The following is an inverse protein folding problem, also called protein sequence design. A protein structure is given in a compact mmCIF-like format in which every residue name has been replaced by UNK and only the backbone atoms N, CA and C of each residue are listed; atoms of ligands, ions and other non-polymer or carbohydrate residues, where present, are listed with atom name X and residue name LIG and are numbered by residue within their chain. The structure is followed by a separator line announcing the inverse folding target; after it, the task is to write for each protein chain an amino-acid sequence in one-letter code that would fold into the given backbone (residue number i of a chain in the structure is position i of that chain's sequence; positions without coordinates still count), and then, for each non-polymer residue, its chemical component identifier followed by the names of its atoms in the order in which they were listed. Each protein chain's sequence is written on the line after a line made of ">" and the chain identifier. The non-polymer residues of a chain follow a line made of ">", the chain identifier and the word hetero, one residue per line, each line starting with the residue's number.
data_IF_980352964269
#
_entry.id   IF_980352964269
#
_cell.length_a   1.000
_cell.length_b   1.000
_cell.length_c   1.000
_cell.angle_alpha   90.00
_cell.angle_beta   90.00
_cell.angle_gamma   90.00
#
_symmetry.space_group_name_H-M   'P 1'
#
loop_
_entity.id
_entity.type
_entity.pdbx_description
1 polymer ?
#
# COMPACT_ATOMS: atom_id res chain seq x y z
N UNK A 1 8.94 6.12 -23.82
CA UNK A 1 7.71 7.69 -23.95
C UNK A 1 8.35 8.06 -22.14
N UNK A 2 8.27 9.05 -21.70
CA UNK A 2 8.87 9.63 -20.79
C UNK A 2 7.30 10.22 -19.81
N UNK A 3 7.33 9.82 -18.91
CA UNK A 3 5.64 10.25 -18.05
C UNK A 3 5.68 10.76 -17.45
N UNK A 4 5.17 12.34 -17.41
CA UNK A 4 5.17 13.59 -16.84
C UNK A 4 4.49 13.76 -15.81
N UNK A 5 4.80 13.56 -14.38
CA UNK A 5 3.87 14.01 -13.51
C UNK A 5 3.46 15.75 -13.62
N UNK A 6 1.99 15.87 -12.99
CA UNK A 6 1.51 17.47 -13.37
C UNK A 6 1.52 17.77 -11.59
N UNK A 7 1.22 18.92 -11.20
CA UNK A 7 1.14 19.39 -10.04
C UNK A 7 0.33 18.68 -9.30
N UNK A 8 -0.88 18.71 -9.99
CA UNK A 8 -2.31 17.41 -9.12
C UNK A 8 -1.69 16.39 -8.76
N UNK A 9 -1.06 15.73 -9.72
CA UNK A 9 -0.05 14.37 -9.43
C UNK A 9 0.46 14.25 -7.97
N UNK A 10 1.22 15.27 -8.13
CA UNK A 10 2.25 15.16 -6.93
C UNK A 10 1.87 15.58 -5.29
N UNK A 11 0.43 16.52 -5.77
CA UNK A 11 -0.61 16.71 -4.45
C UNK A 11 -1.40 15.28 -4.15
N UNK A 12 -2.26 14.47 -5.24
CA UNK A 12 -2.63 13.34 -4.53
C UNK A 12 -1.54 12.54 -3.95
N UNK A 13 -0.54 12.42 -4.34
CA UNK A 13 0.71 11.45 -4.18
C UNK A 13 0.99 11.77 -2.68
N UNK A 14 1.06 13.23 -2.44
CA UNK A 14 1.96 13.62 -1.38
C UNK A 14 0.87 13.53 -0.20
N UNK A 15 -0.74 13.91 -0.56
CA UNK A 15 -1.90 13.53 0.49
C UNK A 15 -1.93 12.14 0.83
N UNK A 16 -1.95 11.38 -0.21
CA UNK A 16 -2.00 9.95 0.23
C UNK A 16 -1.05 9.59 0.94
N UNK A 17 0.59 9.61 0.35
CA UNK A 17 1.46 9.13 1.54
C UNK A 17 1.29 10.09 2.84
N UNK A 18 1.06 10.91 3.13
CA UNK A 18 0.87 12.36 4.60
C UNK A 18 -0.52 11.33 5.43
N UNK A 19 -1.22 10.31 4.64
CA UNK A 19 -2.60 9.81 5.29
C UNK A 19 -2.26 8.41 5.73
N UNK A 20 -1.57 7.86 4.69
CA UNK A 20 -0.70 6.49 5.22
C UNK A 20 0.25 6.68 6.33
N UNK A 21 1.13 7.74 6.52
CA UNK A 21 1.95 8.24 7.06
C UNK A 21 1.61 8.53 8.52
N UNK A 22 0.54 9.91 8.54
CA UNK A 22 -0.21 10.09 9.89
C UNK A 22 -0.48 8.54 10.46
N UNK A 23 -1.51 8.20 9.88
CA UNK A 23 -2.29 6.96 10.80
C UNK A 23 -1.36 5.99 11.02
N UNK A 24 -0.71 5.18 10.13
CA UNK A 24 0.38 4.22 10.60
C UNK A 24 1.78 4.63 11.72
N UNK A 25 2.00 5.84 11.77
CA UNK A 25 2.55 6.16 13.09
C UNK A 25 1.89 6.34 14.58
N UNK A 26 0.75 6.62 14.50
CA UNK A 26 -0.03 7.13 15.52
C UNK A 26 -1.13 5.89 15.65
N UNK A 27 -1.40 5.48 14.79
CA UNK A 27 -2.78 4.23 15.50
C UNK A 27 -1.91 2.69 15.03
N UNK A 28 -0.80 2.14 14.13
CA UNK A 28 -0.27 0.91 13.81
C UNK A 28 0.24 0.37 14.87
N UNK A 29 1.24 1.24 15.92
CA UNK A 29 1.95 0.43 17.38
C UNK A 29 0.67 0.19 17.55
N UNK A 30 -0.31 0.94 18.58
CA UNK A 30 -1.41 0.31 19.24
C UNK A 30 -2.16 -0.75 18.48
N UNK A 31 -2.19 -0.86 17.63
CA UNK A 31 -3.07 -2.28 16.78
C UNK A 31 -1.82 -3.38 17.06
N UNK A 32 -1.03 -3.03 16.95
CA UNK A 32 0.64 -3.89 16.53
C UNK A 32 0.88 -4.46 18.45
N UNK A 33 0.56 -3.86 19.13
CA UNK A 33 0.76 -3.77 20.25
C UNK A 33 -0.65 -4.79 21.18
N UNK A 34 -1.98 -5.00 20.80
CA UNK A 34 -3.06 -5.60 21.05
C UNK A 34 -2.94 -6.47 20.31
N UNK A 35 -2.91 -6.87 19.09
CA UNK A 35 -3.23 -7.78 18.53
C UNK A 35 -1.74 -8.58 17.62
N UNK A 36 -0.75 -8.04 18.08
CA UNK A 36 0.33 -8.81 17.20
C UNK A 36 0.26 -9.09 15.73
N UNK A 37 -0.88 -8.61 14.99
CA UNK A 37 -1.12 -8.49 13.58
C UNK A 37 -0.94 -7.70 12.71
N UNK A 38 -0.11 -7.89 11.32
CA UNK A 38 0.45 -6.56 10.64
C UNK A 38 -0.63 -5.77 9.93
N UNK A 39 -2.39 -6.52 9.73
CA UNK A 39 -3.03 -6.34 9.11
C UNK A 39 -3.60 -4.92 9.31
N UNK A 40 -3.64 -4.23 10.25
CA UNK A 40 -3.88 -2.68 9.82
C UNK A 40 -3.33 -1.62 9.25
N UNK A 41 -1.56 -1.84 9.37
CA UNK A 41 -0.76 -1.05 8.23
C UNK A 41 -0.55 -1.64 6.86
N UNK A 42 -1.04 -3.47 6.43
CA UNK A 42 -1.51 -3.05 5.16
C UNK A 42 -2.55 -2.52 4.67
N UNK A 43 -3.65 -2.96 5.43
CA UNK A 43 -4.98 -2.07 5.09
C UNK A 43 -4.52 -0.51 4.67
N UNK A 44 -4.30 0.53 5.61
CA UNK A 44 -4.32 1.56 5.36
C UNK A 44 -3.02 1.99 4.08
N UNK A 45 -2.04 0.94 3.95
CA UNK A 45 -1.43 0.93 2.60
C UNK A 45 -2.07 1.08 1.26
N UNK A 46 -2.73 -0.30 1.74
CA UNK A 46 -3.83 -0.53 0.48
C UNK A 46 -4.41 0.54 0.02
N UNK A 47 -5.20 1.13 0.97
CA UNK A 47 -6.56 2.29 0.84
C UNK A 47 -5.65 3.66 0.50
N UNK A 48 -4.29 3.72 0.80
CA UNK A 48 -3.73 5.06 0.35
C UNK A 48 -3.18 4.58 -1.15
N UNK A 49 -2.93 3.47 -1.51
CA UNK A 49 -2.01 3.07 -2.72
C UNK A 49 -2.89 2.95 -4.34
N UNK A 50 -4.40 2.33 -3.78
CA UNK A 50 -5.42 2.92 -4.36
C UNK A 50 -5.91 3.84 -5.10
N UNK A 51 -6.53 4.95 -3.81
CA UNK A 51 -6.50 5.70 -4.43
C UNK A 51 -5.90 6.84 -5.18
N UNK A 52 -4.19 6.89 -4.86
CA UNK A 52 -3.00 7.70 -5.97
C UNK A 52 -3.48 6.64 -6.92
N UNK A 53 -3.55 5.63 -7.19
CA UNK A 53 -3.05 4.90 -8.73
C UNK A 53 -4.15 5.17 -9.13
N UNK A 54 -5.47 5.04 -8.66
CA UNK A 54 -6.63 5.44 -9.22
C UNK A 54 -7.09 6.64 -9.70
N UNK A 55 -6.41 7.45 -9.15
CA UNK A 55 -6.31 9.36 -9.60
C UNK A 55 -5.18 9.31 -10.54
N UNK A 56 -4.11 9.06 -10.08
CA UNK A 56 -3.11 9.69 -11.17
C UNK A 56 -2.78 9.03 -12.06
N UNK A 57 -3.12 7.29 -12.28
CA UNK A 57 -2.68 5.91 -13.12
C UNK A 57 -1.59 6.33 -14.02
N UNK A 58 -0.08 7.20 -13.52
CA UNK A 58 1.15 6.97 -13.80
C UNK A 58 1.88 6.54 -13.53
N UNK A 59 2.84 5.60 -13.88
CA UNK A 59 3.94 4.50 -13.58
C UNK A 59 4.79 5.88 -12.31
N UNK A 60 4.98 4.71 -11.58
CA UNK A 60 5.42 5.71 -10.17
C UNK A 60 4.72 6.37 -8.89
N UNK A 61 3.39 6.83 -9.56
CA UNK A 61 2.58 6.64 -8.26
C UNK A 61 3.16 6.49 -7.11
N UNK A 62 2.34 4.99 -7.24
CA UNK A 62 2.59 3.72 -6.07
C UNK A 62 3.93 4.13 -4.98
N UNK A 63 5.08 3.83 -6.07
CA UNK A 63 6.71 3.97 -5.82
C UNK A 63 6.73 5.20 -4.98
N UNK A 64 6.30 6.16 -5.00
CA UNK A 64 6.48 7.61 -4.84
C UNK A 64 5.31 7.53 -3.55
N UNK A 65 4.27 7.30 -3.50
CA UNK A 65 3.73 7.03 -2.08
C UNK A 65 4.27 6.53 -1.61
N UNK A 66 4.81 5.35 -1.44
CA UNK A 66 5.58 4.20 -0.53
C UNK A 66 6.77 4.82 0.01
N UNK A 67 7.61 5.45 -0.94
CA UNK A 67 8.91 6.34 -0.50
C UNK A 67 8.18 7.35 0.38
N UNK A 68 7.66 8.23 0.26
CA UNK A 68 7.63 9.73 0.90
C UNK A 68 6.99 8.89 2.29
N UNK A 69 5.70 7.60 2.22
CA UNK A 69 5.49 7.78 3.07
C UNK A 69 6.31 6.55 4.41
N UNK A 70 7.40 6.10 3.59
CA UNK A 70 8.72 5.21 4.66
C UNK A 70 9.72 6.68 5.27
N UNK A 71 9.83 7.47 4.04
CA UNK A 71 10.91 9.09 4.89
C UNK A 71 9.79 9.40 5.84
N UNK A 72 8.56 9.60 6.06
CA UNK A 72 7.46 10.38 6.93
C UNK A 72 7.89 9.45 8.39
N UNK A 73 7.54 8.25 8.15
CA UNK A 73 7.74 7.39 8.97
C UNK A 73 8.93 7.44 10.26
N UNK A 74 9.87 7.53 9.44
CA UNK A 74 11.30 7.57 9.89
C UNK A 74 11.53 8.92 10.56
N UNK A 75 10.83 9.53 9.85
CA UNK A 75 10.60 11.40 10.85
C UNK A 75 10.06 11.36 12.08
N UNK A 76 8.91 10.49 12.08
CA UNK A 76 7.50 10.60 13.33
C UNK A 76 8.18 9.29 13.88
N UNK A 77 9.09 8.15 13.48
CA UNK A 77 8.87 7.07 14.48
C UNK A 77 10.65 6.58 14.12
N UNK A 78 12.01 6.89 14.12
CA UNK A 78 12.79 6.43 13.65
C UNK A 78 13.02 5.02 13.50
N UNK A 79 12.40 4.20 14.41
CA UNK A 79 12.30 2.79 14.87
C UNK A 79 12.11 1.99 13.35
N UNK A 80 11.08 2.61 12.59
CA UNK A 80 9.75 2.17 12.02
C UNK A 80 10.10 1.15 10.82
N UNK A 81 11.73 0.77 10.48
CA UNK A 81 12.69 0.13 9.85
C UNK A 81 11.46 -1.19 9.21
N UNK A 82 10.86 -1.51 9.39
CA UNK A 82 9.67 -2.43 8.56
C UNK A 82 8.70 -2.00 7.67
N UNK A 83 9.17 -0.34 7.57
CA UNK A 83 8.41 0.32 6.54
C UNK A 83 9.19 0.01 4.89
N UNK A 84 10.75 -0.70 4.86
CA UNK A 84 11.35 -0.61 3.68
C UNK A 84 10.43 -1.65 3.17
N UNK A 85 10.05 -2.75 4.01
CA UNK A 85 8.96 -3.68 3.18
C UNK A 85 8.06 -3.11 2.60
N UNK A 86 6.95 -2.36 2.94
CA UNK A 86 6.25 -1.56 2.40
C UNK A 86 6.37 -0.61 1.21
N UNK A 87 7.87 0.20 1.31
CA UNK A 87 8.45 0.84 0.05
C UNK A 87 8.19 -0.20 -1.60
N UNK A 88 9.30 -1.25 -0.72
CA UNK A 88 9.19 -2.74 -1.57
C UNK A 88 7.81 -3.19 -1.99
N UNK A 89 6.86 -3.23 -1.50
CA UNK A 89 5.52 -4.18 -1.67
C UNK A 89 4.78 -2.62 -2.64
N UNK A 90 4.88 -1.13 -2.55
CA UNK A 90 4.48 0.12 -3.24
C UNK A 90 4.74 -0.22 -4.38
N UNK A 91 6.52 -0.03 -4.85
CA UNK A 91 6.97 -0.09 -6.28
C UNK A 91 6.38 -1.66 -7.19
N UNK A 92 5.92 -3.13 -6.18
CA UNK A 92 5.72 -3.84 -6.50
C UNK A 92 4.33 -3.72 -7.33
N UNK A 93 3.20 -3.09 -6.04
CA UNK A 93 2.01 -2.70 -6.45
C UNK A 93 1.64 -1.73 -8.01
N UNK A 94 3.04 -0.99 -8.16
CA UNK A 94 2.89 0.01 -9.23
C UNK A 94 3.10 -0.63 -10.31
N UNK A 95 4.36 -1.84 -10.65
CA UNK A 95 4.46 -2.25 -11.77
C UNK A 95 3.63 -3.29 -11.96
N UNK A 96 2.60 -4.36 -10.70
CA UNK A 96 1.43 -4.86 -11.47
C UNK A 96 0.55 -4.20 -11.90
N UNK A 97 0.00 -2.81 -11.33
CA UNK A 97 -0.81 -2.41 -11.57
C UNK A 97 -0.97 -1.76 -13.17
N UNK A 98 0.60 -0.88 -13.29
CA UNK A 98 1.05 -0.63 -14.62
C UNK A 98 0.73 -2.08 -15.56
N UNK A 99 1.11 -3.02 -15.95
CA UNK A 99 1.68 -4.34 -16.19
C UNK A 99 0.08 -4.70 -16.73
N UNK A 100 -0.98 -4.87 -15.68
CA UNK A 100 -2.19 -4.88 -15.73
C UNK A 100 -3.13 -3.95 -16.55
N UNK A 101 -2.83 -2.70 -16.63
CA UNK A 101 -3.07 -1.63 -17.47
C UNK A 101 -4.22 -1.30 -16.34
N UNK A 102 -3.96 0.31 -15.80
CA UNK A 102 -4.95 1.09 -14.83
C UNK A 102 -6.06 0.93 -15.46
N UNK A 103 -6.80 1.38 -16.97
CA UNK A 103 -7.97 1.09 -16.99
C UNK A 103 -8.61 0.01 -16.48
N UNK A 104 -8.21 -1.36 -16.71
CA UNK A 104 -8.54 -2.70 -16.67
C UNK A 104 -8.72 -3.00 -15.13
N UNK A 105 -7.61 -2.14 -14.67
CA UNK A 105 -7.72 -2.38 -12.79
C UNK A 105 -8.85 -1.42 -12.36
N UNK A 106 -9.41 -0.72 -12.85
CA UNK A 106 -10.79 0.46 -12.35
C UNK A 106 -11.44 0.68 -12.86
N UNK A 107 -11.58 -0.23 -14.66
CA UNK A 107 -13.22 -0.85 -15.24
C UNK A 107 -13.43 -1.98 -15.63
N UNK A 108 -14.46 -1.67 -16.14
CA UNK A 108 -15.24 -3.06 -15.62
C UNK A 108 -15.48 -4.44 -14.79
N UNK A 109 -15.96 -5.63 -15.43
CA UNK A 109 -16.44 -6.77 -13.80
C UNK A 109 -15.55 -6.97 -13.34
N UNK A 110 -14.58 -7.68 -13.58
CA UNK A 110 -13.40 -8.15 -13.60
C UNK A 110 -12.41 -7.41 -12.62
N UNK A 111 -12.60 -5.81 -12.93
CA UNK A 111 -11.72 -4.86 -12.64
C UNK A 111 -11.33 -4.83 -11.02
N UNK A 112 -12.05 -4.63 -10.27
CA UNK A 112 -12.07 -4.72 -8.81
C UNK A 112 -11.20 -6.23 -7.79
N UNK A 113 -11.49 -7.00 -8.79
CA UNK A 113 -11.09 -8.25 -7.90
C UNK A 113 -9.89 -8.61 -8.64
N UNK A 114 -9.15 -8.15 -9.50
CA UNK A 114 -7.82 -8.25 -10.38
C UNK A 114 -7.26 -7.04 -9.58
N UNK A 115 -7.12 -5.27 -9.31
CA UNK A 115 -7.20 -4.35 -8.32
C UNK A 115 -7.04 -5.38 -6.40
N UNK A 116 -7.55 -5.90 -6.19
CA UNK A 116 -7.75 -7.02 -4.61
C UNK A 116 -7.08 -7.96 -5.00
N UNK A 117 -6.17 -8.44 -5.87
CA UNK A 117 -5.14 -9.63 -5.82
C UNK A 117 -4.04 -9.30 -6.57
N UNK A 118 -3.95 -7.95 -7.24
CA UNK A 118 -2.44 -7.40 -6.95
C UNK A 118 -1.95 -6.52 -5.73
N UNK A 119 -3.50 -5.87 -4.93
CA UNK A 119 -2.43 -5.76 -4.10
C UNK A 119 -2.25 -6.36 -2.66
N UNK A 120 -3.02 -7.58 -3.16
CA UNK A 120 -2.74 -9.30 -1.94
C UNK A 120 -0.94 -9.12 -2.10
N UNK A 121 -1.31 -9.59 -3.78
CA UNK A 121 0.06 -10.02 -4.06
C UNK A 121 1.29 -9.11 -3.39
N UNK A 122 1.32 -7.67 -3.74
CA UNK A 122 2.08 -6.09 -3.10
C UNK A 122 2.01 -6.78 -1.49
N UNK A 123 1.55 -6.74 -0.64
CA UNK A 123 2.07 -7.03 0.44
C UNK A 123 2.37 -8.24 0.86
N UNK A 124 2.06 -9.35 0.31
CA UNK A 124 2.38 -10.75 0.43
C UNK A 124 3.79 -10.26 0.24
N UNK A 125 4.72 -9.64 -0.62
CA UNK A 125 5.90 -9.63 -0.65
C UNK A 125 6.67 -8.36 0.46
N UNK A 126 5.49 -7.76 0.97
CA UNK A 126 5.90 -6.97 2.06
C UNK A 126 6.45 -7.71 3.15
N UNK A 127 5.15 -8.52 3.10
CA UNK A 127 5.43 -9.69 4.61
C UNK A 127 6.86 -10.30 4.51
N UNK A 128 7.03 -10.91 2.98
CA UNK A 128 8.45 -11.56 3.09
C UNK A 128 9.41 -10.95 3.27
N UNK A 129 9.72 -9.80 3.02
CA UNK A 129 10.26 -9.25 3.06
C UNK A 129 10.59 -8.36 5.15
N UNK A 130 9.52 -8.39 5.02
CA UNK A 130 9.50 -7.56 7.01
C UNK A 130 9.75 -9.15 7.48
N UNK A 131 9.48 -9.89 7.28
CA UNK A 131 9.00 -10.89 8.02
C UNK A 131 10.94 -11.69 8.25
N UNK A 132 11.36 -11.43 6.71
CA UNK A 132 12.56 -12.13 6.38
C UNK A 132 14.03 -11.67 7.12
N UNK A 133 14.33 -10.09 7.00
CA UNK A 133 15.22 -8.96 7.35
C UNK A 133 14.55 -8.38 8.57
N UNK A 134 13.29 -8.56 8.68
CA UNK A 134 12.90 -7.14 10.06
C UNK A 134 12.33 -7.80 11.42
N UNK A 135 12.02 -9.18 11.47
CA UNK A 135 11.42 -9.59 12.45
C UNK A 135 12.24 -10.92 12.86
N UNK A 136 13.51 -11.09 12.47
CA UNK A 136 14.86 -11.93 13.11
C UNK A 136 14.31 -13.38 13.76
N UNK A 137 13.39 -14.27 12.47
CA UNK A 137 13.09 -15.17 13.04
C UNK A 137 11.66 -15.27 14.36
N UNK A 138 11.58 -14.50 14.75
CA UNK A 138 10.27 -14.06 15.59
C UNK A 138 8.93 -14.93 15.20
N UNK A 139 9.06 -14.63 13.98
CA UNK A 139 7.43 -15.06 13.31
C UNK A 139 7.43 -15.83 12.20
N UNK A 140 7.27 -17.03 12.11
CA UNK A 140 6.76 -17.87 11.12
C UNK A 140 6.85 -17.55 9.82
N UNK A 141 8.14 -17.37 8.67
CA UNK A 141 7.45 -16.50 7.76
C UNK A 141 6.35 -16.57 6.62
N UNK A 142 6.28 -17.82 6.28
CA UNK A 142 4.84 -18.38 5.84
C UNK A 142 3.05 -17.56 5.86
N UNK A 143 3.13 -17.47 7.51
CA UNK A 143 2.72 -17.21 8.63
C UNK A 143 2.18 -15.58 8.64
N UNK A 144 3.40 -14.82 8.52
CA UNK A 144 3.34 -13.89 8.93
C UNK A 144 3.47 -13.15 7.77
N UNK A 145 3.57 -13.59 6.30
CA UNK A 145 3.47 -13.33 4.69
C UNK A 145 2.16 -13.01 4.66
N UNK A 146 1.60 -14.78 5.00
CA UNK A 146 0.13 -14.75 4.59
C UNK A 146 -1.11 -13.74 5.47
N UNK A 147 -0.85 -13.16 6.48
CA UNK A 147 -1.14 -12.04 7.60
C UNK A 147 -0.93 -10.68 6.83
N UNK A 148 -0.03 -10.34 5.86
CA UNK A 148 -0.22 -9.38 5.35
C UNK A 148 -0.75 -9.53 4.19
N UNK A 149 -0.57 -10.54 3.94
CA UNK A 149 -1.62 -10.88 2.35
C UNK A 149 -3.14 -10.75 2.49
N UNK A 150 -3.64 -10.79 3.90
CA UNK A 150 -4.99 -10.79 3.83
C UNK A 150 -5.25 -9.60 4.37
N UNK A 151 -4.03 -8.54 5.46
CA UNK A 151 -4.28 -7.34 5.57
C UNK A 151 -4.64 -6.35 3.91
N UNK A 152 -3.40 -6.35 3.20
CA UNK A 152 -3.73 -6.22 1.24
C UNK A 152 -5.15 -6.33 0.55
N UNK A 153 -5.58 -7.53 1.18
CA UNK A 153 -6.63 -7.97 0.46
C UNK A 153 -8.11 -6.93 0.77
N UNK A 154 -7.86 -7.18 2.54
CA UNK A 154 -8.93 -6.03 3.21
C UNK A 154 -8.80 -4.62 2.72
N UNK A 155 -7.55 -4.39 2.62
CA UNK A 155 -6.97 -3.14 2.37
C UNK A 155 -7.39 -2.59 1.21
N UNK A 156 -6.96 -3.29 0.13
CA UNK A 156 -7.77 -3.12 -1.54
C UNK A 156 -9.12 -2.96 -1.25
N UNK A 157 -10.06 -4.22 -0.83
CA UNK A 157 -11.47 -3.78 -1.00
C UNK A 157 -11.88 -2.77 -0.09
N UNK A 158 -11.69 -2.19 0.46
CA UNK A 158 -11.79 -0.82 1.02
C UNK A 158 -11.48 0.41 0.24
N UNK A 159 -10.20 0.36 -0.07
CA UNK A 159 -9.79 1.21 -1.08
C UNK A 159 -10.15 1.16 -2.12
N UNK A 160 -11.02 -0.08 -2.98
CA UNK A 160 -11.84 -0.08 -3.79
C UNK A 160 -13.47 0.59 -3.79
N UNK A 161 -14.08 0.41 -2.49
CA UNK A 161 -14.99 0.40 -2.10
C UNK A 161 -15.12 2.33 -1.63
N UNK A 162 -14.44 3.15 -1.60
CA UNK A 162 -14.10 4.08 -1.18
C UNK A 162 -14.00 4.99 -2.77
N UNK A 163 -12.99 4.18 -3.71
CA UNK A 163 -12.90 5.05 -5.09
C UNK A 163 -14.40 4.68 -5.91
N UNK A 164 -15.04 4.00 -4.91
CA UNK A 164 -16.52 3.92 -6.01
C UNK A 164 -17.57 4.42 -5.47
N UNK A 165 -17.28 4.93 -3.86
CA UNK A 165 -17.63 6.26 -3.62
C UNK A 165 -17.69 7.68 -4.13
N UNK A 166 -16.44 8.19 -4.13
CA UNK A 166 -15.86 9.27 -4.78
C UNK A 166 -16.47 9.41 -6.53
N UNK A 167 -16.08 8.33 -6.94
CA UNK A 167 -16.68 8.46 -8.47
C UNK A 167 -18.63 8.50 -8.48
N UNK A 168 -18.91 8.17 -7.31
CA UNK A 168 -20.82 8.32 -7.06
C UNK A 168 -20.78 10.41 -7.24
N UNK A 169 -20.14 10.76 -6.61
CA UNK A 169 -19.78 12.32 -6.41
C UNK A 169 -19.65 13.14 -7.99
#
# INVERSE_FOLDING_TARGET
>A
MSVKLEADDAAVIAVSAAFWSVLNATLAPLFWQLTRLPIFCDLIAMISLTVAVWWVRKLGTATLVGLLATVLNFILRPGAIHFLGFTAASAVFDALTRAAGYRRCFSGGAGPALLAALGTASTWVAGLIIGAFFMSGSVPLAWFSALHALGGLLGSLLGISLVKALEKQ
#
